data_IF_114040183815
#
_entry.id   IF_114040183815
#
_cell.length_a   1.000
_cell.length_b   1.000
_cell.length_c   1.000
_cell.angle_alpha   90.00
_cell.angle_beta   90.00
_cell.angle_gamma   90.00
#
_symmetry.space_group_name_H-M   'P 1'
#
loop_
_entity.id
_entity.type
_entity.pdbx_description
1 polymer ?
#
# COMPACT_ATOMS: atom_id res chain seq x y z
N UNK A 1 -18.04 -3.82 -30.82
CA UNK A 1 -16.62 -4.18 -30.26
C UNK A 1 -16.29 -4.58 -28.76
N UNK A 2 -15.86 -5.80 -28.17
CA UNK A 2 -15.72 -5.30 -26.81
C UNK A 2 -13.96 -4.79 -26.48
N UNK A 3 -14.18 -4.20 -25.38
CA UNK A 3 -12.81 -3.52 -25.20
C UNK A 3 -12.09 -4.19 -23.87
N UNK A 4 -11.14 -4.49 -23.62
CA UNK A 4 -10.69 -5.25 -22.16
C UNK A 4 -9.38 -4.10 -21.98
N UNK A 5 -9.59 -3.88 -20.42
CA UNK A 5 -8.81 -2.47 -19.86
C UNK A 5 -7.57 -3.16 -18.90
N UNK A 6 -6.48 -3.80 -19.26
CA UNK A 6 -5.22 -4.13 -18.18
C UNK A 6 -5.08 -3.37 -17.47
N UNK A 7 -4.18 -3.19 -16.50
CA UNK A 7 -3.59 -2.39 -15.33
C UNK A 7 -2.23 -2.22 -16.27
N UNK A 8 -1.45 -3.07 -16.94
CA UNK A 8 -0.03 -2.68 -17.10
C UNK A 8 0.18 -3.65 -18.87
N UNK A 9 0.74 -3.69 -19.77
CA UNK A 9 1.02 -3.60 -20.88
C UNK A 9 1.07 -5.31 -21.28
N UNK A 10 2.03 -6.07 -20.18
CA UNK A 10 2.19 -7.45 -20.14
C UNK A 10 1.30 -7.88 -19.52
N UNK A 11 0.04 -7.48 -19.09
CA UNK A 11 -1.28 -7.92 -18.33
C UNK A 11 -2.18 -8.03 -19.89
N UNK A 12 -2.03 -7.20 -20.91
CA UNK A 12 -2.97 -7.25 -21.31
C UNK A 12 -2.02 -8.01 -22.78
N UNK A 13 -1.04 -8.18 -23.27
CA UNK A 13 -0.48 -9.19 -23.91
C UNK A 13 -1.00 -10.35 -24.10
N UNK A 14 -1.23 -11.26 -22.39
CA UNK A 14 -1.47 -12.56 -22.19
C UNK A 14 -2.69 -12.77 -22.48
N UNK A 15 -3.77 -11.38 -21.97
CA UNK A 15 -5.10 -11.59 -22.32
C UNK A 15 -5.50 -11.43 -23.89
N UNK A 16 -4.60 -10.52 -24.29
CA UNK A 16 -4.91 -10.96 -25.91
C UNK A 16 -4.27 -11.89 -26.57
N UNK A 17 -3.34 -12.83 -26.04
CA UNK A 17 -3.01 -14.35 -26.81
C UNK A 17 -4.09 -14.88 -26.63
N UNK A 18 -4.64 -14.97 -25.17
CA UNK A 18 -5.31 -16.11 -24.49
C UNK A 18 -6.54 -16.08 -25.49
N UNK A 19 -7.51 -14.60 -25.27
CA UNK A 19 -8.56 -14.59 -26.15
C UNK A 19 -8.66 -14.52 -27.82
N UNK A 20 -7.19 -14.85 -28.26
CA UNK A 20 -7.43 -14.48 -29.68
C UNK A 20 -7.08 -13.19 -30.27
N UNK A 21 -6.77 -11.76 -29.75
CA UNK A 21 -6.86 -10.47 -30.50
C UNK A 21 -4.97 -10.20 -30.46
N UNK A 22 -4.43 -11.23 -31.46
CA UNK A 22 -3.42 -11.25 -31.61
C UNK A 22 -2.68 -9.56 -32.55
N UNK A 23 -3.26 -9.10 -32.84
CA UNK A 23 -2.97 -7.94 -34.15
C UNK A 23 -2.21 -6.68 -33.24
N UNK A 24 -1.17 -6.73 -33.04
CA UNK A 24 -0.69 -5.15 -32.71
C UNK A 24 -0.89 -4.20 -33.04
N UNK A 25 -1.12 -3.24 -32.21
CA UNK A 25 -1.57 -1.54 -32.85
C UNK A 25 -1.17 -0.80 -31.71
N UNK A 26 -0.93 0.51 -32.05
CA UNK A 26 -0.16 1.43 -30.58
C UNK A 26 -1.16 1.89 -30.28
N UNK A 27 -0.81 1.46 -28.77
CA UNK A 27 -1.39 1.00 -27.59
C UNK A 27 -3.03 0.22 -26.89
N UNK A 28 -2.67 -0.81 -27.92
CA UNK A 28 -3.29 -2.15 -27.91
C UNK A 28 -3.48 -3.00 -28.91
N UNK A 29 -4.23 -4.12 -28.51
CA UNK A 29 -4.31 -5.46 -29.19
C UNK A 29 -5.87 -5.40 -29.85
N UNK A 30 -5.93 -6.21 -31.47
CA UNK A 30 -6.80 -6.19 -31.68
C UNK A 30 -7.33 -7.95 -32.06
N UNK A 31 -8.50 -8.41 -32.09
CA UNK A 31 -8.79 -9.47 -32.94
C UNK A 31 -10.16 -10.42 -32.37
N UNK A 32 -10.42 -11.34 -33.15
CA UNK A 32 -11.49 -12.24 -32.37
C UNK A 32 -12.46 -11.29 -31.34
N UNK A 33 -12.85 -10.09 -32.26
CA UNK A 33 -13.66 -9.12 -31.72
C UNK A 33 -13.64 -8.17 -30.51
N UNK A 34 -12.50 -8.83 -30.28
CA UNK A 34 -11.78 -7.99 -29.00
C UNK A 34 -10.46 -6.74 -29.32
N UNK A 35 -10.71 -5.68 -28.65
CA UNK A 35 -9.64 -4.98 -28.45
C UNK A 35 -9.17 -5.25 -27.56
N UNK A 36 -7.86 -5.36 -26.57
CA UNK A 36 -7.30 -5.10 -25.22
C UNK A 36 -6.29 -3.70 -25.14
N UNK A 37 -6.58 -3.08 -24.37
CA UNK A 37 -5.96 -2.34 -24.00
C UNK A 37 -5.41 -2.28 -22.51
N UNK A 38 -4.57 -1.13 -22.23
CA UNK A 38 -3.79 -1.30 -20.92
C UNK A 38 -4.00 0.53 -20.36
N UNK A 39 -3.66 0.27 -18.79
CA UNK A 39 -2.57 1.73 -18.46
C UNK A 39 -1.45 1.39 -18.00
N UNK A 40 -1.10 2.45 -17.57
CA UNK A 40 0.58 1.72 -16.30
C UNK A 40 0.79 2.15 -15.08
N UNK A 41 -0.14 1.62 -14.46
CA UNK A 41 -0.25 2.28 -12.56
C UNK A 41 -1.30 3.52 -13.49
N UNK A 42 -1.47 4.53 -12.37
CA UNK A 42 -2.31 5.89 -12.55
C UNK A 42 -2.50 6.24 -14.00
N UNK A 43 -3.03 6.38 -14.98
CA UNK A 43 -3.42 7.62 -15.66
C UNK A 43 -4.06 8.79 -15.44
N UNK A 44 -5.27 8.22 -14.13
CA UNK A 44 -5.70 9.58 -13.78
C UNK A 44 -5.08 10.06 -12.70
N UNK A 45 -5.69 11.00 -12.01
CA UNK A 45 -5.29 11.27 -10.25
C UNK A 45 -6.68 12.61 -10.23
N UNK A 46 -6.78 12.61 -8.60
CA UNK A 46 -7.50 14.02 -8.33
C UNK A 46 -6.98 15.24 -8.79
N UNK A 47 -8.12 16.15 -9.31
CA UNK A 47 -7.95 17.62 -9.30
C UNK A 47 -6.96 17.77 -8.43
N UNK A 48 -5.97 18.84 -8.78
CA UNK A 48 -5.49 19.92 -7.33
C UNK A 48 -6.37 21.01 -7.10
N UNK A 49 -5.58 21.76 -6.32
CA UNK A 49 -7.01 22.99 -5.78
C UNK A 49 -6.64 24.04 -6.81
N UNK A 50 -5.66 24.32 -7.40
CA UNK A 50 -5.90 25.10 -8.67
C UNK A 50 -7.25 24.62 -9.79
N UNK A 51 -7.19 23.54 -10.17
CA UNK A 51 -8.20 23.02 -11.08
C UNK A 51 -9.71 23.03 -10.43
N UNK A 52 -9.61 23.68 -9.45
CA UNK A 52 -11.14 24.13 -8.65
C UNK A 52 -11.17 25.92 -8.65
N UNK A 53 -10.58 26.09 -8.25
CA UNK A 53 -10.20 27.70 -7.92
C UNK A 53 -8.53 28.59 -8.43
N UNK A 54 -8.78 29.01 -9.32
CA UNK A 54 -7.54 29.42 -9.72
C UNK A 54 -7.02 30.27 -8.33
N UNK A 55 -7.54 30.77 -7.92
CA UNK A 55 -6.96 31.85 -6.17
C UNK A 55 -6.19 30.45 -5.14
N UNK A 56 -6.66 29.13 -5.18
CA UNK A 56 -6.50 27.90 -4.68
C UNK A 56 -4.66 27.92 -5.11
N UNK A 57 -4.47 28.59 -6.22
CA UNK A 57 -2.82 28.10 -6.56
C UNK A 57 -1.85 28.52 -5.27
N UNK A 58 -2.41 29.69 -5.06
CA UNK A 58 -1.35 30.53 -3.68
C UNK A 58 -2.11 30.31 -2.06
N UNK A 59 -0.80 29.58 -1.80
CA UNK A 59 -1.32 28.70 -0.24
C UNK A 59 -1.43 30.95 0.43
N UNK A 60 -2.84 29.93 1.26
CA UNK A 60 -2.89 31.33 2.11
C UNK A 60 -3.69 30.81 3.68
N UNK A 61 -3.65 30.91 4.73
CA UNK A 61 -4.35 30.67 5.97
C UNK A 61 -5.54 30.58 5.91
N UNK A 62 -6.13 31.97 5.33
CA UNK A 62 -8.02 32.13 4.86
C UNK A 62 -8.19 31.32 4.02
N UNK A 63 -7.74 30.98 3.02
CA UNK A 63 -8.14 30.09 2.42
C UNK A 63 -8.50 28.26 2.88
N UNK A 64 -7.89 27.71 3.96
CA UNK A 64 -8.04 26.37 3.98
C UNK A 64 -9.02 26.33 5.69
N UNK A 65 -10.12 25.15 5.18
CA UNK A 65 -9.39 24.09 4.76
C UNK A 65 -9.86 24.17 2.95
N UNK A 66 -9.45 23.63 2.49
CA UNK A 66 -9.98 23.34 0.79
C UNK A 66 -10.48 22.11 0.73
N UNK A 67 -12.07 22.72 0.46
CA UNK A 67 -12.88 21.91 0.15
C UNK A 67 -13.71 21.54 -1.29
N UNK A 68 -13.09 20.83 -1.91
CA UNK A 68 -14.40 21.06 -3.10
C UNK A 68 -15.51 20.47 -3.07
N UNK A 69 -16.86 21.25 -3.96
CA UNK A 69 -18.42 21.14 -3.73
C UNK A 69 -18.19 19.31 -4.05
N UNK A 70 -17.34 19.18 -5.37
CA UNK A 70 -17.11 17.82 -5.72
C UNK A 70 -15.71 17.38 -6.34
N UNK A 71 -15.09 16.24 -5.67
CA UNK A 71 -14.00 15.77 -6.35
C UNK A 71 -13.84 15.60 -8.00
N UNK A 72 -13.32 16.12 -8.65
CA UNK A 72 -12.63 15.90 -9.95
C UNK A 72 -11.39 15.09 -10.74
N UNK A 73 -11.53 14.58 -11.27
CA UNK A 73 -10.49 13.55 -12.02
C UNK A 73 -9.82 14.47 -13.35
N UNK A 74 -8.35 14.35 -13.07
CA UNK A 74 -7.61 14.92 -14.27
C UNK A 74 -6.75 13.79 -14.84
N UNK A 75 -5.90 14.09 -15.76
CA UNK A 75 -4.98 13.11 -15.96
C UNK A 75 -3.94 13.81 -15.36
N UNK A 76 -3.01 12.78 -15.22
CA UNK A 76 -1.06 13.20 -14.92
C UNK A 76 -0.67 13.99 -16.12
N UNK A 77 -0.04 14.65 -15.77
CA UNK A 77 0.75 15.81 -16.92
C UNK A 77 1.82 14.83 -17.39
N UNK A 78 1.84 13.96 -18.17
CA UNK A 78 3.00 13.02 -18.73
C UNK A 78 2.26 12.64 -20.60
N UNK A 79 3.14 12.88 -21.04
CA UNK A 79 2.62 12.86 -22.30
C UNK A 79 2.55 11.02 -22.93
N UNK A 80 3.15 10.88 -22.44
CA UNK A 80 2.79 9.28 -22.48
C UNK A 80 1.75 8.75 -21.67
N UNK A 81 1.43 9.15 -21.12
CA UNK A 81 -0.26 9.17 -20.12
C UNK A 81 -1.26 9.49 -21.28
N UNK A 82 -1.23 10.91 -21.47
CA UNK A 82 -1.66 11.44 -22.82
C UNK A 82 -1.96 10.67 -23.92
N UNK A 83 -1.09 10.28 -24.32
CA UNK A 83 -1.16 9.29 -25.30
C UNK A 83 -2.15 8.33 -25.65
N UNK A 84 -1.73 7.44 -24.33
CA UNK A 84 -2.31 6.07 -24.20
C UNK A 84 -4.09 6.49 -23.67
N UNK A 85 -4.01 7.11 -22.71
CA UNK A 85 -5.54 8.08 -22.73
C UNK A 85 -6.36 8.48 -23.95
N UNK A 86 -6.44 8.95 -24.85
CA UNK A 86 -6.50 9.50 -26.56
C UNK A 86 -7.03 7.72 -26.77
N UNK A 87 -5.92 6.91 -26.45
CA UNK A 87 -6.37 5.51 -27.32
C UNK A 87 -6.89 4.74 -26.77
N UNK A 88 -7.42 5.16 -25.19
CA UNK A 88 -8.39 4.12 -24.70
C UNK A 88 -9.50 4.97 -24.68
N UNK A 89 -9.83 6.24 -24.86
CA UNK A 89 -10.97 7.18 -24.68
C UNK A 89 -11.76 6.74 -26.65
N UNK A 90 -10.74 6.81 -27.49
CA UNK A 90 -11.12 6.34 -28.74
C UNK A 90 -12.05 5.10 -28.63
N UNK A 91 -11.23 4.24 -28.35
CA UNK A 91 -11.40 2.93 -28.41
C UNK A 91 -12.54 2.59 -27.15
N UNK A 92 -12.78 2.97 -26.29
CA UNK A 92 -13.97 2.70 -25.44
C UNK A 92 -15.14 3.73 -25.84
N UNK A 93 -15.06 4.91 -26.94
CA UNK A 93 -16.29 5.77 -27.69
C UNK A 93 -17.01 4.74 -28.67
N UNK A 94 -16.39 3.88 -29.30
CA UNK A 94 -17.20 2.83 -30.02
C UNK A 94 -17.64 1.34 -29.64
N UNK A 95 -17.37 1.15 -28.39
CA UNK A 95 -17.25 0.29 -27.46
C UNK A 95 -18.57 -0.32 -27.34
N UNK A 96 -18.98 -1.75 -28.00
CA UNK A 96 -20.17 -2.31 -27.00
C UNK A 96 -20.49 -2.72 -25.73
N UNK A 97 -19.01 -3.35 -25.21
CA UNK A 97 -19.10 -3.56 -24.05
C UNK A 97 -17.50 -3.47 -23.42
N UNK A 98 -17.44 -2.77 -22.21
CA UNK A 98 -15.95 -2.85 -21.83
C UNK A 98 -15.87 -4.08 -20.63
N UNK A 99 -14.82 -4.58 -20.62
CA UNK A 99 -14.28 -5.43 -19.52
C UNK A 99 -13.31 -5.11 -18.75
N UNK A 100 -13.10 -4.63 -17.31
CA UNK A 100 -12.42 -3.74 -16.46
C UNK A 100 -11.82 -5.14 -16.29
N UNK A 101 -10.38 -5.50 -16.72
CA UNK A 101 -9.09 -6.67 -16.31
C UNK A 101 -8.04 -5.49 -15.12
N UNK A 102 -8.17 -4.75 -14.76
CA UNK A 102 -7.43 -4.26 -13.55
C UNK A 102 -6.88 -5.54 -12.44
N UNK A 103 -6.02 -5.37 -11.60
CA UNK A 103 -5.71 -6.18 -10.88
C UNK A 103 -7.10 -6.53 -9.59
N UNK A 104 -6.87 -7.95 -9.44
CA UNK A 104 -8.00 -8.27 -8.15
C UNK A 104 -7.97 -7.56 -6.88
N UNK A 105 -8.13 -5.99 -6.85
CA UNK A 105 -7.70 -6.07 -5.52
C UNK A 105 -8.21 -4.08 -5.57
N UNK A 106 -8.50 -3.66 -4.53
CA UNK A 106 -8.94 -2.25 -4.34
C UNK A 106 -8.13 -1.44 -5.50
N UNK A 107 -7.50 -1.29 -5.25
CA UNK A 107 -6.30 0.01 -6.73
C UNK A 107 -6.55 -0.09 -8.06
N UNK A 108 -6.84 -1.41 -8.19
CA UNK A 108 -7.13 -2.47 -9.60
C UNK A 108 -8.23 -1.82 -10.10
N UNK A 109 -9.37 -1.81 -9.34
CA UNK A 109 -10.92 -1.35 -9.55
C UNK A 109 -10.75 0.20 -9.66
N UNK A 110 -10.03 1.03 -8.63
CA UNK A 110 -10.21 2.60 -8.56
C UNK A 110 -9.66 2.85 -9.80
N UNK A 111 -8.23 2.29 -10.64
CA UNK A 111 -7.38 3.07 -11.32
C UNK A 111 -8.60 3.05 -12.68
N UNK A 112 -8.95 2.03 -12.58
CA UNK A 112 -9.69 1.69 -14.40
C UNK A 112 -10.95 2.28 -14.14
N UNK A 113 -11.55 2.46 -13.33
CA UNK A 113 -12.51 3.35 -12.80
C UNK A 113 -12.66 4.55 -13.26
N UNK A 114 -11.66 5.55 -13.12
CA UNK A 114 -11.11 6.22 -12.98
C UNK A 114 -10.91 6.89 -14.18
N UNK A 115 -10.54 6.04 -15.36
CA UNK A 115 -10.43 6.01 -16.59
C UNK A 115 -11.03 6.19 -17.26
N UNK A 116 -12.08 5.10 -17.12
CA UNK A 116 -13.74 5.30 -17.79
C UNK A 116 -14.43 5.94 -17.53
N UNK A 117 -14.71 6.55 -16.40
CA UNK A 117 -14.90 8.10 -15.55
C UNK A 117 -14.50 9.05 -16.54
N UNK A 118 -13.20 9.23 -16.68
CA UNK A 118 -12.75 10.17 -17.63
C UNK A 118 -13.13 10.66 -18.41
N UNK A 119 -13.02 9.25 -19.56
CA UNK A 119 -13.33 8.74 -21.00
C UNK A 119 -14.66 8.74 -21.38
N UNK A 120 -15.77 8.95 -20.15
CA UNK A 120 -16.94 9.49 -20.10
C UNK A 120 -17.37 8.18 -21.01
N UNK A 121 -17.28 6.48 -20.36
CA UNK A 121 -17.62 5.71 -20.87
C UNK A 121 -19.08 5.64 -21.03
N UNK A 122 -20.73 5.62 -21.81
CA UNK A 122 -21.53 4.79 -21.82
C UNK A 122 -22.03 3.85 -22.10
N UNK A 123 -20.97 2.42 -21.89
CA UNK A 123 -21.55 1.45 -22.76
C UNK A 123 -21.28 0.36 -21.14
N UNK A 124 -22.34 -0.78 -21.01
CA UNK A 124 -22.13 -1.61 -19.94
C UNK A 124 -20.63 -2.20 -19.65
N UNK A 125 -20.07 -2.22 -18.92
CA UNK A 125 -19.15 -2.43 -18.02
C UNK A 125 -19.72 -4.16 -17.32
N UNK A 126 -18.10 -5.25 -17.34
CA UNK A 126 -18.12 -6.27 -17.14
C UNK A 126 -16.66 -6.51 -15.98
N UNK A 127 -16.22 -7.07 -14.98
CA UNK A 127 -15.39 -7.41 -14.37
C UNK A 127 -14.91 -8.49 -15.03
N UNK A 128 -13.41 -8.86 -15.08
CA UNK A 128 -12.54 -9.84 -15.01
C UNK A 128 -11.78 -10.04 -13.80
N UNK A 129 -12.06 -10.84 -12.51
CA UNK A 129 -11.99 -10.63 -11.47
C UNK A 129 -10.71 -12.12 -11.19
N UNK A 130 -9.64 -12.00 -11.73
CA UNK A 130 -8.66 -12.91 -11.77
C UNK A 130 -7.11 -12.61 -10.57
N UNK A 131 -6.77 -13.86 -10.21
CA UNK A 131 -5.51 -13.42 -9.53
C UNK A 131 -4.31 -14.04 -10.01
N UNK A 132 -4.80 -15.32 -11.06
CA UNK A 132 -3.31 -15.98 -11.73
C UNK A 132 -3.61 -15.51 -13.17
N UNK A 133 -2.18 -15.20 -13.91
CA UNK A 133 -2.21 -15.30 -15.54
C UNK A 133 -2.37 -16.37 -16.42
N UNK A 134 -2.32 -17.51 -16.06
CA UNK A 134 -2.61 -18.96 -16.49
C UNK A 134 -3.59 -18.99 -17.64
N UNK A 135 -3.61 -19.64 -18.74
CA UNK A 135 -3.85 -19.34 -19.98
C UNK A 135 -5.32 -20.51 -19.22
N UNK A 136 -6.00 -20.87 -18.68
CA UNK A 136 -6.74 -21.58 -17.88
C UNK A 136 -7.54 -20.97 -16.79
N UNK A 137 -7.26 -19.91 -16.22
CA UNK A 137 -7.40 -18.88 -15.19
C UNK A 137 -8.19 -17.78 -15.85
N UNK A 138 -7.16 -17.30 -17.09
CA UNK A 138 -7.77 -16.46 -17.59
C UNK A 138 -9.51 -16.62 -19.05
N UNK A 139 -9.30 -17.92 -19.14
CA UNK A 139 -10.33 -19.21 -20.25
C UNK A 139 -11.13 -18.71 -19.35
N UNK A 140 -11.31 -19.16 -17.63
CA UNK A 140 -12.53 -19.29 -16.70
C UNK A 140 -12.97 -18.46 -16.35
N UNK A 141 -11.86 -17.29 -16.37
CA UNK A 141 -12.13 -15.82 -15.90
C UNK A 141 -13.76 -15.27 -17.02
N UNK A 142 -12.87 -15.25 -17.89
CA UNK A 142 -13.85 -14.53 -19.38
C UNK A 142 -15.09 -15.30 -19.61
N UNK A 143 -15.27 -16.33 -18.98
CA UNK A 143 -16.29 -17.42 -19.15
C UNK A 143 -17.20 -16.41 -17.70
N UNK A 144 -16.86 -15.93 -16.68
CA UNK A 144 -17.30 -15.58 -15.41
C UNK A 144 -17.59 -14.77 -15.18
N UNK A 145 -18.02 -13.51 -16.19
CA UNK A 145 -17.63 -12.30 -15.97
C UNK A 145 -18.62 -11.40 -15.18
N UNK A 146 -18.15 -10.81 -14.16
CA UNK A 146 -19.09 -10.33 -12.98
C UNK A 146 -19.47 -8.96 -13.34
N UNK A 147 -20.84 -8.70 -13.24
CA UNK A 147 -21.40 -7.34 -13.08
C UNK A 147 -20.30 -5.78 -12.56
N UNK A 148 -19.90 -4.77 -13.14
CA UNK A 148 -19.20 -4.08 -12.66
C UNK A 148 -20.04 -3.39 -11.35
N UNK A 149 -21.10 -3.62 -10.96
CA UNK A 149 -21.75 -2.93 -9.84
C UNK A 149 -21.47 -3.86 -8.86
N UNK A 150 -21.14 -4.91 -9.05
CA UNK A 150 -20.73 -6.09 -7.32
C UNK A 150 -19.45 -5.47 -6.96
N UNK A 151 -18.61 -4.27 -7.60
CA UNK A 151 -17.36 -3.67 -6.91
C UNK A 151 -17.81 -2.53 -6.35
N UNK A 152 -18.91 -1.52 -6.74
CA UNK A 152 -18.89 -0.39 -6.27
C UNK A 152 -18.70 -0.19 -4.82
N UNK A 153 -19.14 -0.93 -4.09
CA UNK A 153 -18.81 -0.68 -3.09
C UNK A 153 -16.69 -1.22 -2.65
N UNK A 154 -16.10 -1.78 -3.47
CA UNK A 154 -14.82 -1.75 -3.46
C UNK A 154 -14.27 -0.28 -4.37
N UNK A 155 -14.87 -0.03 -5.02
CA UNK A 155 -14.25 1.09 -5.91
C UNK A 155 -14.93 2.71 -4.60
N UNK A 156 -15.90 2.58 -3.90
CA UNK A 156 -15.99 3.69 -3.08
C UNK A 156 -14.97 3.80 -1.99
N UNK A 157 -14.63 2.37 -1.48
CA UNK A 157 -13.21 2.42 -0.47
C UNK A 157 -11.87 2.93 -1.56
N UNK A 158 -11.79 2.41 -2.46
CA UNK A 158 -10.92 3.39 -2.82
C UNK A 158 -11.11 4.36 -3.18
N UNK A 159 -12.21 5.17 -3.80
CA UNK A 159 -12.63 6.57 -3.84
C UNK A 159 -12.06 7.50 -2.40
N UNK A 160 -12.85 6.95 -1.28
CA UNK A 160 -13.03 7.03 -0.33
C UNK A 160 -11.63 7.56 0.22
N UNK A 161 -10.38 6.34 0.53
CA UNK A 161 -9.58 6.40 0.50
C UNK A 161 -8.38 7.52 -0.16
N UNK A 162 -8.59 7.70 -1.46
CA UNK A 162 -8.20 8.42 -2.18
C UNK A 162 -8.17 10.15 -1.85
N UNK A 163 -9.61 10.66 -1.48
CA UNK A 163 -10.40 11.80 -1.43
C UNK A 163 -9.54 12.44 0.23
N UNK A 164 -9.90 11.03 1.27
CA UNK A 164 -9.38 11.21 2.89
C UNK A 164 -7.96 11.28 2.71
N UNK A 165 -7.12 11.04 2.10
CA UNK A 165 -5.53 11.25 1.44
C UNK A 165 -5.37 12.66 1.18
N UNK A 166 -6.33 13.18 0.12
CA UNK A 166 -6.24 13.94 -0.42
C UNK A 166 -6.51 15.63 0.56
N UNK A 167 -7.53 15.22 0.97
CA UNK A 167 -8.26 16.48 1.97
C UNK A 167 -7.02 16.69 3.41
N UNK A 168 -6.75 15.34 4.08
CA UNK A 168 -5.89 15.79 4.98
C UNK A 168 -4.19 16.49 4.72
N UNK A 169 -3.56 15.52 3.06
CA UNK A 169 -2.72 15.68 2.81
C UNK A 169 -2.65 16.79 2.80
N UNK A 170 -3.14 17.66 1.82
CA UNK A 170 -3.21 18.88 0.96
C UNK A 170 -3.37 20.01 2.23
N UNK A 171 -4.75 19.83 3.11
CA UNK A 171 -4.70 20.94 3.79
C UNK A 171 -3.71 21.18 5.08
N UNK A 172 -3.46 19.93 5.95
CA UNK A 172 -2.40 19.58 6.30
C UNK A 172 -1.50 20.33 6.41
N UNK A 173 -0.82 19.60 5.18
CA UNK A 173 0.99 20.14 4.53
C UNK A 173 0.92 21.52 4.25
N UNK A 174 -0.36 22.14 3.43
CA UNK A 174 -0.31 23.99 3.72
C UNK A 174 -0.41 24.42 4.45
N UNK A 175 -1.35 23.74 5.97
CA UNK A 175 -1.35 24.34 7.49
C UNK A 175 -0.11 24.54 7.60
N UNK A 176 0.91 23.77 7.98
CA UNK A 176 2.19 23.01 9.14
C UNK A 176 3.09 23.90 7.50
N UNK A 177 3.41 24.10 6.53
CA UNK A 177 4.09 24.92 5.75
C UNK A 177 4.22 25.97 5.93
N UNK A 178 2.69 27.02 6.27
CA UNK A 178 2.59 28.40 6.30
C UNK A 178 2.81 29.06 7.91
N UNK A 179 2.45 27.87 8.64
CA UNK A 179 2.68 28.60 10.05
C UNK A 179 3.95 28.09 10.54
N UNK A 180 4.84 26.96 10.36
CA UNK A 180 5.71 26.38 11.10
C UNK A 180 7.17 26.09 9.87
N UNK A 181 6.71 26.31 8.95
CA UNK A 181 7.96 26.31 7.75
C UNK A 181 8.78 27.44 7.49
N UNK A 182 10.28 27.42 7.67
CA UNK A 182 11.14 28.41 7.26
C UNK A 182 10.88 28.87 5.68
N UNK A 183 12.02 29.64 5.53
CA UNK A 183 11.44 30.38 4.05
C UNK A 183 11.75 29.32 3.09
N UNK A 184 10.94 29.00 1.83
CA UNK A 184 10.94 27.89 1.09
C UNK A 184 10.78 26.61 1.49
N UNK A 185 10.81 25.82 2.89
CA UNK A 185 11.05 24.61 3.57
C UNK A 185 9.09 24.13 3.15
N UNK A 186 8.74 22.98 2.65
CA UNK A 186 7.95 22.22 2.65
C UNK A 186 7.77 21.66 3.68
N UNK A 187 6.60 21.26 4.56
CA UNK A 187 6.49 20.58 6.24
C UNK A 187 5.38 19.66 5.13
N UNK A 188 6.11 18.43 4.49
CA UNK A 188 4.42 17.72 3.81
C UNK A 188 3.67 16.89 5.67
N UNK A 189 2.83 16.93 5.71
CA UNK A 189 1.59 16.05 6.62
C UNK A 189 0.78 15.39 5.78
N UNK A 190 0.39 13.69 6.48
CA UNK A 190 -0.25 12.70 5.42
C UNK A 190 -0.26 11.47 6.59
N UNK A 191 -1.49 10.89 6.40
CA UNK A 191 -2.17 10.02 7.20
C UNK A 191 -0.80 9.00 7.44
N UNK A 192 -0.23 8.80 6.27
CA UNK A 192 0.97 7.31 6.84
C UNK A 192 2.12 8.03 6.84
N UNK A 193 2.68 9.08 6.39
CA UNK A 193 3.95 9.20 6.23
C UNK A 193 4.44 10.01 7.80
N UNK A 194 2.98 10.49 8.11
CA UNK A 194 3.36 11.41 9.60
C UNK A 194 3.55 10.66 10.62
N UNK A 195 2.31 9.09 11.05
CA UNK A 195 2.68 8.69 11.80
C UNK A 195 4.04 7.49 11.72
N UNK A 196 4.35 7.42 10.70
CA UNK A 196 5.54 6.36 10.50
C UNK A 196 6.85 7.45 11.08
N UNK A 197 7.02 8.64 10.48
CA UNK A 197 8.15 9.39 11.20
C UNK A 197 7.90 9.37 12.92
N UNK A 198 6.46 9.50 13.09
CA UNK A 198 5.80 10.01 14.73
C UNK A 198 7.02 8.65 15.37
N UNK A 199 6.57 7.22 14.66
CA UNK A 199 7.17 5.53 15.49
C UNK A 199 9.04 5.93 15.99
N UNK A 200 9.53 6.77 14.78
CA UNK A 200 10.58 6.91 14.74
C UNK A 200 11.18 8.01 15.59
N UNK A 201 10.39 9.14 15.95
CA UNK A 201 10.81 9.88 16.93
C UNK A 201 10.56 9.87 17.97
N UNK A 202 9.17 9.22 18.37
CA UNK A 202 9.13 7.96 19.98
C UNK A 202 10.15 7.05 20.12
N UNK A 203 11.18 6.59 18.95
CA UNK A 203 11.91 5.69 19.32
C UNK A 203 12.88 6.20 20.18
N UNK A 204 13.74 7.60 19.23
CA UNK A 204 14.32 8.42 19.40
C UNK A 204 14.10 8.75 21.07
N UNK A 205 13.13 9.39 20.99
CA UNK A 205 13.33 10.25 22.78
C UNK A 205 13.10 8.71 23.55
N UNK A 206 12.57 7.53 23.41
CA UNK A 206 12.84 6.52 24.15
C UNK A 206 14.67 6.01 24.57
N UNK A 207 15.17 6.38 23.35
CA UNK A 207 16.95 6.65 23.47
C UNK A 207 17.60 7.61 24.29
N UNK A 208 16.96 8.62 23.65
CA UNK A 208 17.46 9.83 24.26
C UNK A 208 17.17 10.12 26.00
N UNK A 209 16.24 9.66 26.44
CA UNK A 209 15.87 9.50 27.84
C UNK A 209 16.19 8.26 28.74
N UNK A 210 16.69 7.56 27.79
CA UNK A 210 17.17 5.78 28.29
C UNK A 210 18.56 6.65 29.43
N UNK A 211 18.65 6.27 30.58
CA UNK A 211 19.68 6.39 31.14
C UNK A 211 20.39 4.93 31.85
N UNK A 212 20.99 4.36 31.41
CA UNK A 212 22.23 3.45 31.36
C UNK A 212 22.05 2.80 33.39
N UNK A 213 21.67 1.77 33.53
CA UNK A 213 21.65 1.40 35.10
C UNK A 213 22.10 0.05 35.03
N UNK A 214 23.68 -0.02 35.98
CA UNK A 214 24.75 -1.26 35.80
C UNK A 214 23.41 -2.22 36.62
N UNK A 215 23.70 -3.21 36.06
CA UNK A 215 23.32 -4.46 36.96
C UNK A 215 24.34 -5.64 36.49
N UNK A 216 24.33 -6.48 37.99
CA UNK A 216 24.89 -7.67 38.32
C UNK A 216 24.19 -9.05 38.03
N UNK A 217 24.59 -10.07 37.42
CA UNK A 217 24.02 -11.63 37.60
C UNK A 217 24.64 -12.34 37.93
N UNK A 218 24.18 -13.18 38.93
CA UNK A 218 24.97 -14.55 39.26
C UNK A 218 25.03 -15.69 37.98
N UNK A 219 25.82 -16.11 38.32
CA UNK A 219 26.14 -17.16 37.16
C UNK A 219 27.10 -17.73 37.66
N UNK A 220 27.01 -19.28 37.00
CA UNK A 220 27.44 -20.19 38.12
C UNK A 220 27.91 -21.45 36.34
N UNK A 221 29.17 -21.98 36.08
CA UNK A 221 29.42 -22.91 35.09
C UNK A 221 28.93 -24.26 35.53
N UNK A 222 28.43 -25.17 34.61
CA UNK A 222 28.03 -26.68 35.29
C UNK A 222 28.00 -27.20 33.93
N UNK A 223 29.05 -28.43 33.88
CA UNK A 223 29.02 -29.35 32.78
C UNK A 223 29.31 -28.16 31.49
N UNK A 224 29.82 -27.24 31.29
CA UNK A 224 30.27 -26.15 30.11
C UNK A 224 28.68 -25.30 29.85
N UNK A 225 27.70 -25.70 30.30
CA UNK A 225 26.44 -24.73 30.36
C UNK A 225 26.52 -23.49 31.74
N UNK A 226 26.23 -22.22 30.93
CA UNK A 226 25.90 -21.11 31.87
C UNK A 226 24.79 -21.12 32.79
N UNK A 227 24.45 -21.33 34.04
CA UNK A 227 22.92 -20.71 34.51
C UNK A 227 23.09 -19.93 35.05
N UNK A 228 21.88 -19.01 35.32
CA UNK A 228 21.81 -17.80 35.63
C UNK A 228 20.82 -17.96 37.02
N UNK A 229 21.05 -17.30 38.11
CA UNK A 229 20.27 -16.69 39.26
C UNK A 229 19.22 -17.05 39.18
N UNK A 230 17.74 -17.98 39.33
CA UNK A 230 16.85 -17.31 39.59
C UNK A 230 16.34 -16.17 40.04
N UNK A 231 16.29 -15.93 40.99
CA UNK A 231 16.27 -14.21 41.59
C UNK A 231 16.38 -13.01 40.40
N UNK A 232 17.52 -13.29 39.35
CA UNK A 232 17.12 -12.42 38.40
C UNK A 232 17.96 -11.47 38.54
N UNK A 233 18.36 -9.95 38.43
CA UNK A 233 19.18 -9.13 38.22
C UNK A 233 19.57 -8.25 40.09
N UNK A 234 20.59 -8.43 40.05
CA UNK A 234 20.81 -6.97 41.20
C UNK A 234 20.95 -6.01 40.83
N UNK A 235 20.42 -4.80 41.49
CA UNK A 235 20.79 -3.84 40.98
C UNK A 235 21.89 -2.81 42.15
N UNK A 236 22.55 -3.53 42.98
CA UNK A 236 23.02 -3.32 44.01
C UNK A 236 24.33 -4.15 44.03
N UNK A 237 25.35 -3.60 44.00
CA UNK A 237 27.01 -4.52 43.81
C UNK A 237 26.95 -5.46 45.08
N UNK A 238 27.18 -4.75 46.40
CA UNK A 238 27.18 -4.83 47.18
C UNK A 238 26.38 -6.15 47.94
N UNK A 239 24.77 -6.12 47.66
CA UNK A 239 24.07 -7.35 47.33
C UNK A 239 24.68 -7.96 46.88
N UNK A 240 24.85 -8.24 45.39
CA UNK A 240 25.69 -9.47 44.70
C UNK A 240 26.53 -9.77 45.24
N UNK A 241 27.44 -9.24 46.00
CA UNK A 241 28.46 -9.46 46.70
C UNK A 241 28.78 -10.47 47.87
N UNK A 242 27.50 -9.70 48.60
CA UNK A 242 27.17 -10.49 49.99
C UNK A 242 26.31 -12.15 49.28
N UNK A 243 25.74 -11.91 48.48
CA UNK A 243 24.81 -13.09 48.02
C UNK A 243 25.55 -13.89 47.24
N UNK A 244 26.63 -13.74 46.45
CA UNK A 244 27.73 -14.93 45.95
C UNK A 244 28.65 -15.53 47.10
N UNK A 245 29.27 -14.47 48.62
CA UNK A 245 29.73 -15.04 49.45
C UNK A 245 29.17 -16.10 50.08
N UNK A 246 27.80 -15.68 50.18
CA UNK A 246 26.87 -16.72 50.92
C UNK A 246 26.69 -17.97 50.25
N UNK A 247 26.94 -18.26 48.98
CA UNK A 247 27.30 -19.41 48.29
C UNK A 247 28.65 -19.81 47.88
N UNK A 248 29.62 -19.32 48.35
CA UNK A 248 30.67 -19.49 47.94
C UNK A 248 31.70 -21.05 48.57
N UNK A 249 31.89 -21.95 47.60
CA UNK A 249 32.30 -23.50 48.37
C UNK A 249 31.34 -24.07 48.26
N UNK A 250 29.79 -23.56 48.37
CA UNK A 250 28.62 -24.34 48.48
C UNK A 250 28.51 -25.23 47.54
N UNK A 251 28.13 -26.69 47.37
CA UNK A 251 27.38 -27.97 46.59
C UNK A 251 26.23 -27.13 46.12
N UNK A 252 26.14 -27.57 44.49
CA UNK A 252 24.38 -26.86 44.34
C UNK A 252 23.78 -28.63 44.16
N UNK A 253 23.23 -28.19 44.74
CA UNK A 253 21.88 -29.74 44.06
C UNK A 253 20.85 -29.58 43.18
N UNK A 254 20.22 -30.27 42.61
CA UNK A 254 19.57 -30.30 41.34
C UNK A 254 18.03 -30.33 42.08
N UNK A 255 17.37 -29.80 42.34
CA UNK A 255 15.67 -29.61 42.49
C UNK A 255 15.20 -30.03 41.78
N UNK A 256 15.50 -29.97 40.39
CA UNK A 256 14.27 -29.89 39.34
C UNK A 256 15.04 -30.55 37.72
N UNK A 257 14.76 -31.17 37.29
CA UNK A 257 14.79 -31.05 35.46
C UNK A 257 13.42 -31.24 34.64
N UNK A 258 13.40 -30.18 33.85
CA UNK A 258 12.15 -30.88 32.52
C UNK A 258 12.82 -30.70 31.50
N UNK A 259 12.00 -31.90 30.67
CA UNK A 259 12.47 -31.61 29.42
C UNK A 259 11.12 -31.79 28.23
N UNK A 260 10.70 -30.70 27.89
CA UNK A 260 9.22 -30.32 27.02
C UNK A 260 9.86 -30.64 25.55
N UNK A 261 9.22 -31.33 24.92
CA UNK A 261 9.43 -31.73 23.57
C UNK A 261 8.92 -30.18 22.76
N UNK A 262 9.62 -29.03 22.07
CA UNK A 262 9.02 -28.03 21.05
C UNK A 262 8.74 -29.40 20.01
N UNK A 263 7.68 -27.81 19.65
CA UNK A 263 6.92 -28.42 17.76
C UNK A 263 7.10 -26.52 17.45
N UNK A 264 7.71 -26.48 16.53
CA UNK A 264 8.11 -25.32 15.70
C UNK A 264 7.03 -25.87 14.43
N UNK A 265 5.78 -25.01 14.06
CA UNK A 265 5.47 -25.24 12.84
C UNK A 265 6.30 -24.54 11.55
N UNK A 266 6.14 -24.70 10.14
CA UNK A 266 6.70 -23.86 9.55
C UNK A 266 6.41 -22.88 9.35
N UNK A 267 7.05 -21.72 8.49
CA UNK A 267 6.59 -20.92 8.55
C UNK A 267 5.96 -20.56 7.24
N UNK A 268 5.14 -19.48 7.31
CA UNK A 268 3.64 -19.20 6.43
C UNK A 268 4.46 -18.90 4.66
N UNK A 269 3.65 -19.41 3.97
CA UNK A 269 4.34 -18.89 2.84
C UNK A 269 4.32 -17.34 2.37
N UNK A 270 5.43 -16.44 1.97
CA UNK A 270 5.57 -15.65 1.61
C UNK A 270 4.39 -14.13 0.99
N UNK A 271 4.71 -13.44 1.71
CA UNK A 271 3.56 -11.91 1.80
C UNK A 271 4.25 -10.92 1.26
N UNK A 272 4.09 -10.03 0.74
CA UNK A 272 5.12 -8.84 0.21
C UNK A 272 5.80 -8.05 1.35
N UNK A 273 5.11 -8.24 2.32
CA UNK A 273 6.18 -7.78 3.33
C UNK A 273 6.60 -8.39 4.52
N UNK A 274 6.88 -10.36 4.19
CA UNK A 274 7.10 -11.18 4.94
C UNK A 274 8.82 -11.79 4.05
#
# INVERSE_FOLDING_TARGET
MKICIAEKPSVAKEIALVIGAGSRKDGYYEGNGYRVTWTFGHLCTLKEPHDYLPEWKRWSLGALPLIPSRFGIKLLDNKGVEKQFRVIESLVKDASLVINCGDAGQEGELIQRWVLQKAKCSCPIKRLWISSLTEEAIREGFSKLYDSERFDNLYAAGSARAIGDWLLGINATRLYTLKYGNQGQLLSIGRVQTPTLALIVARQKEIDNFVPQPYWELKTVYKEVTFNNSEGRFTDKEEAIKAIESIRGKEFEITGFGRKKGKEAPPRLFDLTS
#
